data_IF_040910186996
#
_entry.id   IF_040910186996
#
_cell.length_a   1.000
_cell.length_b   1.000
_cell.length_c   1.000
_cell.angle_alpha   90.00
_cell.angle_beta   90.00
_cell.angle_gamma   90.00
#
_symmetry.space_group_name_H-M   'P 1'
#
loop_
_entity.id
_entity.type
_entity.pdbx_description
1 polymer ?
#
# COMPACT_ATOMS: atom_id res chain seq x y z
N UNK A 1 -29.65 37.80 -28.69
CA UNK A 1 -29.44 36.47 -27.73
C UNK A 1 -30.21 35.55 -28.21
N UNK A 2 -29.64 34.17 -27.70
CA UNK A 2 -29.44 32.35 -28.71
C UNK A 2 -28.79 33.03 -29.87
N UNK A 3 -28.60 32.01 -29.97
CA UNK A 3 -27.70 31.14 -31.58
C UNK A 3 -26.01 31.22 -31.40
N UNK A 4 -25.99 30.53 -30.41
CA UNK A 4 -24.53 29.76 -30.52
C UNK A 4 -24.22 28.78 -29.56
N UNK A 5 -24.91 27.67 -29.68
CA UNK A 5 -24.98 26.74 -29.73
C UNK A 5 -24.40 25.79 -30.75
N UNK A 6 -23.16 26.00 -30.71
CA UNK A 6 -22.74 25.34 -32.01
C UNK A 6 -23.08 23.31 -31.75
N UNK A 7 -23.91 23.49 -32.54
CA UNK A 7 -24.48 21.76 -32.87
C UNK A 7 -23.15 20.84 -33.67
N UNK A 8 -22.08 20.52 -32.94
CA UNK A 8 -20.92 19.71 -33.14
C UNK A 8 -21.88 18.39 -33.20
N UNK A 9 -22.34 18.10 -34.78
CA UNK A 9 -22.82 16.93 -35.29
C UNK A 9 -22.17 15.52 -34.13
N UNK A 10 -22.99 14.97 -33.54
CA UNK A 10 -22.08 13.65 -33.13
C UNK A 10 -21.46 12.90 -34.60
N UNK A 11 -19.95 12.82 -33.88
CA UNK A 11 -19.08 11.75 -34.71
C UNK A 11 -20.02 10.63 -35.31
N UNK A 12 -20.36 9.56 -34.06
CA UNK A 12 -20.80 8.49 -34.09
C UNK A 12 -22.68 8.61 -33.35
N UNK A 13 -23.41 8.49 -34.34
CA UNK A 13 -24.92 8.58 -34.19
C UNK A 13 -25.18 7.30 -33.17
N UNK A 14 -24.71 6.36 -32.41
CA UNK A 14 -25.02 5.30 -31.66
C UNK A 14 -24.35 6.16 -30.53
N UNK A 15 -23.23 7.05 -29.97
CA UNK A 15 -22.72 7.35 -29.42
C UNK A 15 -22.92 8.85 -28.96
N UNK A 16 -24.34 9.84 -28.74
CA UNK A 16 -23.91 10.95 -28.81
C UNK A 16 -22.75 11.75 -28.20
N UNK A 17 -22.86 11.56 -27.43
CA UNK A 17 -21.74 11.79 -26.26
C UNK A 17 -20.32 12.06 -26.82
N UNK A 18 -20.18 11.23 -27.89
CA UNK A 18 -18.97 11.61 -28.52
C UNK A 18 -18.79 12.60 -29.54
N UNK A 19 -18.31 13.61 -29.34
CA UNK A 19 -18.80 14.80 -29.71
C UNK A 19 -16.97 15.66 -30.43
N UNK A 20 -16.29 14.87 -29.99
CA UNK A 20 -14.44 15.46 -30.61
C UNK A 20 -13.89 14.24 -31.16
N UNK A 21 -13.12 13.44 -32.14
CA UNK A 21 -12.49 13.17 -32.67
C UNK A 21 -11.79 12.33 -32.02
N UNK A 22 -10.88 13.12 -31.35
CA UNK A 22 -10.00 12.53 -30.38
C UNK A 22 -10.65 11.66 -29.30
N UNK A 23 -11.54 11.47 -28.61
CA UNK A 23 -12.64 10.79 -27.56
C UNK A 23 -13.17 9.35 -28.24
N UNK A 24 -12.71 9.04 -29.61
CA UNK A 24 -13.12 7.87 -30.31
C UNK A 24 -12.24 6.96 -29.63
N UNK A 25 -13.30 5.48 -29.32
CA UNK A 25 -12.65 4.78 -28.38
C UNK A 25 -11.77 3.76 -29.39
N UNK A 26 -12.37 3.50 -30.82
CA UNK A 26 -11.75 2.97 -32.03
C UNK A 26 -10.27 3.58 -32.56
N UNK A 27 -10.17 4.69 -31.92
CA UNK A 27 -8.72 5.25 -32.42
C UNK A 27 -7.98 5.19 -31.41
N UNK A 28 -8.35 4.71 -29.90
CA UNK A 28 -7.46 4.61 -28.96
C UNK A 28 -6.13 3.73 -29.01
N UNK A 29 -4.67 4.70 -29.35
CA UNK A 29 -3.89 3.55 -29.21
C UNK A 29 -2.80 3.16 -27.88
N UNK A 30 -3.52 2.13 -27.41
CA UNK A 30 -3.04 1.51 -25.85
C UNK A 30 -1.62 1.76 -25.91
N UNK A 31 -0.75 1.31 -26.38
CA UNK A 31 0.48 1.20 -26.40
C UNK A 31 1.45 2.49 -25.84
N UNK A 32 0.79 3.53 -26.69
CA UNK A 32 0.80 5.21 -26.41
C UNK A 32 0.45 5.57 -24.98
N UNK A 33 -1.06 5.00 -24.95
CA UNK A 33 -1.80 5.59 -23.78
C UNK A 33 -0.82 5.11 -22.19
N UNK A 34 0.10 3.83 -22.68
CA UNK A 34 0.00 3.22 -21.48
C UNK A 34 1.51 3.47 -21.03
N UNK A 35 2.34 3.74 -22.22
CA UNK A 35 3.47 4.17 -22.27
C UNK A 35 4.22 5.56 -22.37
N UNK A 36 3.64 6.13 -22.65
CA UNK A 36 3.90 8.08 -23.55
C UNK A 36 3.10 8.87 -22.09
N UNK A 37 4.42 8.87 -21.19
CA UNK A 37 3.58 10.11 -20.51
C UNK A 37 3.42 11.37 -20.70
N UNK A 38 4.68 11.64 -21.67
CA UNK A 38 4.23 13.07 -22.25
C UNK A 38 3.27 13.21 -23.15
N UNK A 39 2.46 12.17 -23.75
CA UNK A 39 1.18 12.37 -24.28
C UNK A 39 0.18 12.86 -23.78
N UNK A 40 -1.29 13.10 -24.57
CA UNK A 40 -2.24 13.95 -24.26
C UNK A 40 -3.73 12.60 -24.18
N UNK A 41 -4.13 12.32 -23.41
CA UNK A 41 -5.29 11.77 -23.11
C UNK A 41 -7.20 12.39 -22.78
N UNK A 42 -8.05 11.91 -23.61
CA UNK A 42 -9.32 12.91 -23.64
C UNK A 42 -9.88 11.90 -22.25
N UNK A 43 -11.13 12.25 -21.82
CA UNK A 43 -11.35 11.34 -21.01
C UNK A 43 -11.83 9.94 -21.24
N UNK A 44 -12.26 9.66 -22.07
CA UNK A 44 -13.05 8.57 -22.01
C UNK A 44 -11.78 7.77 -22.68
N UNK A 45 -10.64 7.68 -23.39
CA UNK A 45 -9.09 7.09 -23.52
C UNK A 45 -8.98 6.65 -21.82
N UNK A 46 -9.15 7.84 -21.17
CA UNK A 46 -8.12 7.65 -19.73
C UNK A 46 -9.31 6.88 -18.82
N UNK A 47 -10.67 7.01 -18.66
CA UNK A 47 -11.49 6.24 -17.91
C UNK A 47 -11.48 4.86 -18.34
N UNK A 48 -11.13 4.67 -19.63
CA UNK A 48 -10.94 2.86 -20.47
C UNK A 48 -9.25 2.36 -19.65
N UNK A 49 -8.33 3.33 -19.79
CA UNK A 49 -7.32 2.56 -19.28
C UNK A 49 -7.37 2.39 -17.64
N UNK A 50 -7.67 3.52 -17.36
CA UNK A 50 -7.99 3.25 -15.51
C UNK A 50 -8.77 1.82 -15.22
N UNK A 51 -10.01 2.10 -16.35
CA UNK A 51 -10.95 0.81 -15.94
C UNK A 51 -10.13 -0.57 -15.79
N UNK A 52 -9.37 -0.40 -17.04
CA UNK A 52 -8.68 -1.67 -16.90
C UNK A 52 -7.36 -2.21 -15.86
N UNK A 53 -6.63 -1.04 -15.38
CA UNK A 53 -5.81 -1.31 -14.43
C UNK A 53 -6.76 -1.56 -13.16
N UNK A 54 -8.29 -1.04 -12.86
CA UNK A 54 -8.93 -1.56 -11.61
C UNK A 54 -9.57 -2.69 -11.82
N UNK A 55 -9.67 -3.42 -12.87
CA UNK A 55 -10.06 -4.63 -13.03
C UNK A 55 -9.15 -5.36 -12.74
N UNK A 56 -7.91 -5.32 -13.57
CA UNK A 56 -6.46 -6.22 -13.36
C UNK A 56 -6.22 -6.59 -11.98
N UNK A 57 -6.72 -4.97 -10.72
CA UNK A 57 -6.75 -5.42 -9.34
C UNK A 57 -7.83 -5.92 -8.75
N UNK A 58 -8.64 -5.95 -9.23
CA UNK A 58 -9.86 -7.02 -8.75
C UNK A 58 -9.76 -8.47 -9.23
N UNK A 59 -9.36 -8.61 -10.29
CA UNK A 59 -8.89 -10.41 -10.47
C UNK A 59 -7.87 -10.32 -9.81
N UNK A 60 -6.94 -10.16 -9.45
CA UNK A 60 -5.98 -9.78 -8.76
C UNK A 60 -6.31 -10.42 -7.24
N UNK A 61 -7.04 -9.09 -6.74
CA UNK A 61 -6.83 -9.40 -5.30
C UNK A 61 -8.40 -10.15 -5.21
N UNK A 62 -9.73 -9.82 -4.63
CA UNK A 62 -10.69 -10.58 -4.76
C UNK A 62 -11.09 -11.90 -5.21
N UNK A 63 -10.78 -11.91 -7.05
CA UNK A 63 -11.01 -12.83 -7.90
C UNK A 63 -10.17 -13.90 -7.58
N UNK A 64 -8.27 -14.08 -7.15
CA UNK A 64 -7.67 -14.91 -7.09
C UNK A 64 -7.39 -15.05 -5.73
N UNK A 65 -8.27 -14.26 -4.23
CA UNK A 65 -8.50 -14.76 -3.19
C UNK A 65 -9.63 -15.48 -2.81
N UNK A 66 -10.54 -15.11 -3.74
CA UNK A 66 -12.08 -16.28 -3.33
C UNK A 66 -11.69 -17.26 -3.83
N UNK A 67 -10.68 -17.90 -5.14
CA UNK A 67 -10.56 -18.90 -5.83
C UNK A 67 -9.59 -19.71 -4.75
N UNK A 68 -9.01 -19.05 -3.90
CA UNK A 68 -7.60 -19.62 -3.26
C UNK A 68 -8.78 -20.24 -1.62
N UNK A 69 -9.81 -19.24 -1.23
CA UNK A 69 -10.64 -19.41 -0.16
C UNK A 69 -11.32 -20.70 -0.72
N UNK A 70 -12.12 -20.98 -1.81
CA UNK A 70 -12.80 -21.99 -1.74
C UNK A 70 -12.20 -23.62 -1.84
N UNK A 71 -10.41 -22.93 -2.98
CA UNK A 71 -9.78 -24.24 -2.76
C UNK A 71 -9.86 -25.09 -1.42
N UNK A 72 -9.65 -23.79 -0.39
CA UNK A 72 -8.76 -24.42 0.83
C UNK A 72 -10.14 -24.65 1.66
N UNK A 73 -11.45 -24.20 1.63
CA UNK A 73 -12.86 -24.73 2.20
C UNK A 73 -13.08 -25.95 2.00
N UNK A 74 -12.44 -26.33 0.16
CA UNK A 74 -12.72 -27.79 -0.02
C UNK A 74 -11.57 -29.22 0.46
N UNK A 75 -10.81 -28.50 1.38
CA UNK A 75 -9.87 -29.05 2.57
C UNK A 75 -8.24 -29.26 1.25
N UNK A 76 -7.82 -28.57 0.05
CA UNK A 76 -6.54 -28.35 -0.49
C UNK A 76 -5.67 -27.55 0.54
N UNK A 77 -4.06 -28.14 0.48
CA UNK A 77 -3.14 -27.38 0.85
C UNK A 77 -3.19 -26.09 0.09
N UNK A 78 -3.52 -24.46 0.27
CA UNK A 78 -2.97 -23.83 -0.21
C UNK A 78 -1.57 -23.21 0.33
N UNK A 79 -1.06 -23.45 0.55
CA UNK A 79 0.03 -22.82 1.21
C UNK A 79 1.18 -22.14 -0.07
N UNK A 80 1.05 -22.93 -0.95
CA UNK A 80 1.84 -22.18 -2.03
C UNK A 80 0.77 -21.71 -2.88
N UNK A 81 -0.32 -21.17 -3.21
CA UNK A 81 -1.37 -20.56 -3.63
C UNK A 81 -1.38 -19.87 -2.70
N UNK A 82 -1.46 -19.34 -1.49
CA UNK A 82 -1.15 -17.99 -0.80
C UNK A 82 -0.13 -17.24 -1.19
N UNK A 83 0.84 -17.80 -0.92
CA UNK A 83 2.19 -17.06 -1.36
C UNK A 83 2.65 -16.45 -2.64
N UNK A 84 2.32 -17.30 -3.85
CA UNK A 84 1.73 -16.91 -5.23
C UNK A 84 1.25 -15.58 -5.26
N UNK A 85 -0.50 -15.85 -4.78
CA UNK A 85 -1.56 -14.52 -4.79
C UNK A 85 -0.66 -13.34 -4.11
N UNK A 86 0.14 -13.76 -2.94
CA UNK A 86 1.06 -12.56 -2.50
C UNK A 86 1.52 -11.77 -3.52
N UNK A 87 2.65 -12.55 -3.93
CA UNK A 87 3.30 -12.23 -4.87
C UNK A 87 2.73 -11.20 -6.04
N UNK A 88 1.34 -12.06 -7.03
CA UNK A 88 0.66 -11.47 -7.72
C UNK A 88 -0.09 -10.44 -7.68
N UNK A 89 -0.62 -10.06 -6.24
CA UNK A 89 -0.85 -8.77 -5.78
C UNK A 89 0.41 -7.79 -5.85
N UNK A 90 1.07 -7.91 -5.26
CA UNK A 90 2.42 -7.02 -5.21
C UNK A 90 3.00 -6.54 -6.92
N UNK A 91 2.93 -7.63 -8.03
CA UNK A 91 3.17 -7.20 -8.88
C UNK A 91 2.36 -6.41 -9.96
N UNK A 92 1.09 -6.72 -9.56
CA UNK A 92 0.11 -5.99 -10.28
C UNK A 92 0.05 -4.98 -9.45
N UNK A 93 -0.29 -4.71 -8.91
CA UNK A 93 -0.21 -2.92 -7.88
C UNK A 93 1.48 -2.18 -8.11
N UNK A 94 2.40 -3.45 -8.54
CA UNK A 94 3.65 -2.31 -9.01
C UNK A 94 3.47 -1.88 -10.48
N UNK A 95 2.71 -2.46 -11.49
CA UNK A 95 2.79 -2.33 -12.19
C UNK A 95 1.34 -2.05 -12.58
N UNK A 96 0.42 -1.50 -11.85
CA UNK A 96 -1.11 -0.83 -12.19
C UNK A 96 -0.34 0.50 -11.78
N UNK A 97 0.43 0.66 -10.71
CA UNK A 97 0.89 1.74 -10.42
C UNK A 97 1.61 2.59 -11.15
N UNK A 98 2.67 2.22 -11.89
CA UNK A 98 3.19 2.96 -12.98
C UNK A 98 2.76 3.01 -14.20
N UNK A 99 1.55 2.39 -14.77
CA UNK A 99 0.96 2.43 -15.68
C UNK A 99 -0.42 3.94 -15.34
N UNK A 100 -0.82 3.67 -14.22
CA UNK A 100 -1.82 4.74 -13.46
C UNK A 100 -0.85 5.67 -13.50
N UNK A 101 0.58 5.91 -12.85
CA UNK A 101 1.16 7.37 -13.24
C UNK A 101 1.51 7.74 -14.54
N UNK A 102 1.50 7.08 -15.48
CA UNK A 102 1.04 7.10 -16.55
C UNK A 102 0.11 8.39 -17.43
N UNK A 103 -1.46 7.47 -17.64
CA UNK A 103 -2.54 7.90 -17.55
C UNK A 103 -3.08 9.19 -17.33
N UNK A 104 -2.16 9.38 -16.04
CA UNK A 104 -3.20 10.36 -15.01
C UNK A 104 -1.99 11.79 -15.37
N UNK A 105 -0.53 11.14 -15.73
CA UNK A 105 0.22 12.75 -16.93
C UNK A 105 -0.57 13.03 -17.73
N UNK A 106 -0.93 11.79 -18.72
CA UNK A 106 -1.67 12.36 -19.69
C UNK A 106 -2.64 13.26 -19.74
N UNK A 107 -3.63 12.63 -18.97
CA UNK A 107 -5.02 13.12 -18.48
C UNK A 107 -4.55 14.87 -18.41
N UNK A 108 -3.65 15.14 -17.32
CA UNK A 108 -3.32 16.47 -17.11
C UNK A 108 -2.63 16.74 -17.79
N UNK A 109 -1.94 16.53 -18.83
CA UNK A 109 -1.48 17.27 -20.32
C UNK A 109 -2.16 17.72 -20.57
N UNK A 110 -3.59 16.91 -21.40
CA UNK A 110 -4.65 16.93 -21.72
C UNK A 110 -5.72 17.78 -21.47
N UNK A 111 -5.90 18.04 -19.83
CA UNK A 111 -6.54 19.02 -19.45
C UNK A 111 -5.61 20.74 -19.03
N UNK A 112 -4.34 20.72 -19.81
CA UNK A 112 -3.81 22.07 -19.47
C UNK A 112 -3.05 22.21 -17.95
N UNK A 113 -3.26 20.94 -16.97
CA UNK A 113 -2.54 21.20 -16.06
C UNK A 113 -0.96 20.67 -15.69
N UNK A 114 -0.38 20.75 -15.05
CA UNK A 114 1.23 20.49 -15.09
C UNK A 114 1.36 19.09 -14.19
N UNK A 115 1.70 18.12 -15.23
CA UNK A 115 1.64 16.40 -15.06
C UNK A 115 2.60 16.46 -13.74
N UNK A 116 3.17 16.82 -12.68
CA UNK A 116 3.83 16.64 -11.66
C UNK A 116 2.37 16.48 -10.78
N UNK A 117 1.67 16.41 -11.06
CA UNK A 117 0.78 16.26 -9.86
C UNK A 117 0.09 14.28 -10.04
N UNK A 118 0.44 14.03 -11.06
CA UNK A 118 0.12 12.56 -11.15
C UNK A 118 1.51 11.93 -10.32
N UNK A 119 2.49 12.77 -10.15
CA UNK A 119 3.53 11.55 -8.87
C UNK A 119 2.59 11.72 -7.24
N UNK A 120 1.35 12.33 -7.09
CA UNK A 120 0.76 12.02 -5.80
C UNK A 120 0.19 9.87 -5.96
N UNK A 121 -0.25 9.59 -7.22
CA UNK A 121 -0.45 8.52 -7.66
C UNK A 121 0.49 7.59 -7.36
N UNK A 122 1.83 7.66 -7.04
CA UNK A 122 2.88 7.07 -6.71
C UNK A 122 3.28 6.74 -5.01
N UNK A 123 2.70 7.93 -4.40
CA UNK A 123 2.63 7.62 -3.04
C UNK A 123 2.08 6.46 -2.24
N UNK A 124 1.12 5.89 -2.44
CA UNK A 124 0.85 4.41 -1.55
C UNK A 124 1.79 3.04 -2.32
N UNK A 125 2.04 3.62 -3.52
CA UNK A 125 3.55 2.45 -3.85
C UNK A 125 4.63 2.74 -2.98
N UNK A 126 5.04 3.82 -2.96
CA UNK A 126 6.03 3.98 -2.40
C UNK A 126 6.45 3.75 -0.84
N UNK A 127 5.12 4.51 -0.17
CA UNK A 127 4.66 4.22 1.54
C UNK A 127 4.31 2.68 1.60
N UNK A 128 4.32 1.91 0.88
CA UNK A 128 4.15 0.63 0.93
C UNK A 128 5.54 0.03 0.95
N UNK A 129 6.03 0.56 -0.09
CA UNK A 129 7.28 -0.25 -0.49
C UNK A 129 8.50 0.40 1.28
N UNK A 130 8.26 1.45 1.47
CA UNK A 130 9.08 2.12 2.46
C UNK A 130 9.16 0.92 3.72
N UNK A 131 7.81 0.88 4.16
CA UNK A 131 6.61 0.08 5.26
C UNK A 131 7.68 -1.49 5.11
N UNK A 132 7.72 -1.81 3.73
CA UNK A 132 7.89 -3.48 3.62
C UNK A 132 9.39 -3.67 3.79
N UNK A 133 10.15 -2.58 3.03
CA UNK A 133 11.77 -2.83 3.37
C UNK A 133 11.98 -2.79 5.07
N UNK A 134 11.31 -1.67 5.78
CA UNK A 134 11.77 -1.70 7.04
C UNK A 134 11.61 -3.18 7.70
N UNK A 135 10.25 -3.50 7.43
CA UNK A 135 9.73 -4.97 7.80
C UNK A 135 10.80 -5.79 7.69
N UNK A 136 11.34 -6.26 6.30
CA UNK A 136 12.14 -7.25 5.95
C UNK A 136 13.30 -6.39 7.13
N UNK A 137 14.08 -5.65 6.98
CA UNK A 137 15.31 -5.40 7.65
C UNK A 137 15.05 -5.40 8.96
N UNK A 138 14.17 -5.14 9.79
CA UNK A 138 14.10 -6.03 11.00
C UNK A 138 14.24 -7.72 11.18
N UNK A 139 12.87 -8.14 10.24
CA UNK A 139 13.29 -9.52 10.32
C UNK A 139 14.25 -10.33 9.78
N UNK A 140 15.15 -10.04 8.86
CA UNK A 140 16.30 -10.32 8.45
C UNK A 140 17.47 -10.66 9.51
N UNK A 141 17.53 -9.34 10.34
CA UNK A 141 17.82 -9.29 11.52
C UNK A 141 17.52 -10.45 12.67
N UNK A 142 16.39 -10.59 12.56
CA UNK A 142 15.45 -11.35 13.64
C UNK A 142 16.12 -12.84 13.27
N UNK A 143 15.93 -13.45 12.07
CA UNK A 143 16.74 -14.21 11.13
C UNK A 143 18.00 -14.60 11.63
N UNK A 144 18.79 -13.46 11.90
CA UNK A 144 20.69 -13.73 11.42
C UNK A 144 20.41 -14.26 13.31
N UNK A 145 19.92 -13.97 13.90
CA UNK A 145 20.12 -13.88 15.14
C UNK A 145 20.06 -15.33 15.84
N UNK A 146 18.56 -15.45 15.37
CA UNK A 146 17.70 -17.20 15.58
C UNK A 146 18.73 -18.23 14.78
N UNK A 147 19.48 -17.99 13.79
CA UNK A 147 20.61 -18.88 13.13
C UNK A 147 22.05 -18.84 13.94
N UNK A 148 21.94 -17.70 14.28
CA UNK A 148 23.29 -17.40 15.33
C UNK A 148 23.05 -18.86 16.53
N UNK A 149 22.14 -17.77 17.23
CA UNK A 149 21.49 -19.10 18.33
C UNK A 149 21.32 -20.46 17.94
N UNK A 150 21.04 -20.55 16.92
CA UNK A 150 20.84 -22.36 16.33
C UNK A 150 22.31 -22.92 16.67
N UNK A 151 23.57 -22.28 16.10
CA UNK A 151 24.45 -22.72 15.33
C UNK A 151 25.26 -23.16 16.89
N UNK A 152 25.15 -21.96 18.16
CA UNK A 152 25.34 -22.52 19.52
C UNK A 152 24.46 -23.62 19.99
N UNK A 153 23.21 -23.53 19.62
CA UNK A 153 22.62 -24.85 20.45
C UNK A 153 22.81 -26.26 20.05
N UNK A 154 23.30 -26.08 18.09
CA UNK A 154 23.98 -27.32 17.87
C UNK A 154 25.06 -28.05 18.07
N UNK A 155 25.84 -26.99 19.10
CA UNK A 155 27.23 -27.12 19.09
C UNK A 155 27.08 -28.53 20.39
N UNK A 156 26.57 -27.86 21.33
CA UNK A 156 26.03 -28.68 22.85
C UNK A 156 24.32 -28.39 23.16
N UNK A 157 23.67 -29.05 22.76
CA UNK A 157 22.46 -28.58 22.95
C UNK A 157 21.88 -29.32 24.39
N UNK A 158 23.12 -29.79 24.75
CA UNK A 158 22.76 -30.32 26.73
C UNK A 158 22.92 -29.17 27.59
N UNK A 159 24.22 -28.23 26.94
CA UNK A 159 24.39 -27.36 27.99
C UNK A 159 23.25 -26.33 27.58
N UNK A 160 23.41 -25.82 26.44
CA UNK A 160 22.04 -25.03 26.39
C UNK A 160 20.27 -25.24 27.16
N UNK A 161 20.37 -26.20 27.17
CA UNK A 161 19.09 -26.84 27.54
C UNK A 161 19.46 -26.45 29.77
N UNK A 162 20.86 -26.55 30.01
CA UNK A 162 20.64 -26.22 31.40
C UNK A 162 20.97 -25.39 31.44
N UNK A 163 21.53 -24.03 30.57
CA UNK A 163 21.91 -22.97 30.88
C UNK A 163 19.80 -22.21 31.37
N UNK A 164 19.14 -22.71 30.06
CA UNK A 164 17.62 -22.14 30.03
C UNK A 164 16.86 -22.45 30.84
N UNK A 165 17.02 -24.08 31.89
CA UNK A 165 16.65 -24.26 32.99
C UNK A 165 16.93 -23.31 34.14
N UNK A 166 18.36 -23.14 34.21
CA UNK A 166 19.01 -22.70 35.08
C UNK A 166 18.51 -20.95 34.85
N UNK A 167 18.21 -20.08 34.06
CA UNK A 167 17.55 -18.90 33.93
C UNK A 167 16.46 -19.06 34.13
N UNK A 168 15.80 -20.02 33.92
CA UNK A 168 14.27 -20.09 34.28
C UNK A 168 14.10 -20.07 35.94
N UNK A 169 14.95 -20.86 36.72
CA UNK A 169 14.69 -20.84 38.16
C UNK A 169 15.17 -19.51 38.43
N UNK A 170 15.85 -19.08 38.02
CA UNK A 170 16.45 -17.11 38.63
C UNK A 170 15.44 -16.84 38.36
N UNK A 171 14.75 -16.37 36.93
CA UNK A 171 13.52 -15.72 37.08
C UNK A 171 12.61 -16.25 38.10
N UNK A 172 12.33 -17.49 38.31
CA UNK A 172 10.91 -17.68 39.16
C UNK A 172 11.89 -17.36 40.16
N UNK A 173 13.29 -17.15 40.76
CA UNK A 173 13.62 -16.35 42.23
C UNK A 173 13.33 -15.22 42.70
N UNK A 174 13.34 -14.25 41.60
CA UNK A 174 13.62 -12.92 41.35
C UNK A 174 11.81 -12.72 41.33
N UNK A 175 11.10 -13.60 40.64
CA UNK A 175 9.42 -13.08 40.60
C UNK A 175 8.88 -13.37 42.08
N UNK A 176 9.37 -14.35 42.47
CA UNK A 176 8.81 -14.53 43.86
C UNK A 176 9.63 -13.59 44.99
N UNK A 177 10.86 -13.42 44.99
CA UNK A 177 11.28 -12.05 45.90
C UNK A 177 10.60 -10.73 45.82
N UNK A 178 10.09 -10.41 44.58
CA UNK A 178 9.32 -9.46 43.87
C UNK A 178 8.03 -9.91 44.73
N UNK A 179 7.65 -10.83 44.58
CA UNK A 179 6.13 -11.07 45.18
C UNK A 179 6.10 -10.68 47.05
N UNK A 180 7.19 -10.90 47.36
CA UNK A 180 7.41 -11.19 48.71
C UNK A 180 7.46 -9.39 49.51
N UNK A 181 8.40 -8.92 48.72
CA UNK A 181 8.75 -7.24 48.83
C UNK A 181 7.46 -6.29 48.79
N UNK A 182 6.50 -6.88 47.15
CA UNK A 182 5.67 -6.35 46.97
C UNK A 182 4.33 -6.46 48.36
N UNK A 183 4.41 -7.98 48.99
CA UNK A 183 3.35 -8.13 49.85
C UNK A 183 4.04 -7.67 51.80
N UNK A 184 4.99 -7.37 51.85
CA UNK A 184 6.02 -6.72 52.55
C UNK A 184 5.78 -5.25 52.83
N UNK A 185 5.92 -4.56 51.40
CA UNK A 185 5.74 -3.29 51.47
C UNK A 185 3.85 -2.80 51.76
N UNK A 186 2.78 -3.41 51.48
CA UNK A 186 2.08 -3.84 52.00
C UNK A 186 1.13 -4.01 53.17
N UNK A 187 2.17 -4.67 53.81
CA UNK A 187 1.70 -5.32 55.11
C UNK A 187 2.45 -3.84 56.07
N UNK A 188 3.58 -3.00 55.45
CA UNK A 188 4.00 -1.81 56.06
C UNK A 188 3.18 -0.77 56.19
N UNK A 189 1.97 -0.23 55.19
CA UNK A 189 0.97 0.21 55.34
C UNK A 189 1.30 1.63 54.57
N UNK A 190 2.44 1.29 53.48
CA UNK A 190 2.61 1.86 52.17
C UNK A 190 1.70 1.34 51.17
N UNK A 191 0.63 2.03 51.10
CA UNK A 191 -0.54 2.05 49.56
C UNK A 191 0.61 2.41 48.52
N UNK A 192 -0.03 0.92 47.49
CA UNK A 192 0.89 1.44 46.19
C UNK A 192 -0.54 2.43 45.77
N UNK A 193 0.33 3.79 45.06
CA UNK A 193 -0.53 4.85 44.22
C UNK A 193 -0.76 4.26 43.10
N UNK A 194 -2.72 4.24 43.23
CA UNK A 194 -3.17 3.49 42.27
C UNK A 194 -2.98 3.61 40.58
N UNK A 195 -1.79 4.55 40.04
CA UNK A 195 -1.17 4.94 38.87
C UNK A 195 -0.31 3.42 38.45
N UNK A 196 -0.01 2.35 39.21
CA UNK A 196 0.88 1.20 38.98
C UNK A 196 -0.16 -0.18 38.53
N UNK A 197 -1.56 -0.06 39.24
CA UNK A 197 -2.22 -1.33 38.84
C UNK A 197 -2.85 -1.76 37.68
N UNK A 198 -2.59 -0.50 36.32
CA UNK A 198 -3.49 -0.83 35.10
C UNK A 198 -2.24 -1.30 34.19
N UNK A 199 -0.94 -1.67 34.66
CA UNK A 199 0.08 -2.42 34.35
C UNK A 199 0.52 -4.17 34.48
N UNK A 200 -0.29 -4.20 35.09
CA UNK A 200 0.07 -5.62 35.64
C UNK A 200 -0.90 -6.64 34.70
N UNK A 201 -1.26 -6.87 33.94
CA UNK A 201 -2.32 -7.32 33.27
C UNK A 201 -1.98 -7.86 31.57
N UNK A 202 -0.28 -7.27 31.70
CA UNK A 202 0.34 -8.03 30.17
C UNK A 202 1.55 -8.08 30.21
N UNK A 203 2.40 -9.11 31.02
CA UNK A 203 3.30 -9.48 31.05
C UNK A 203 3.55 -11.14 31.08
N UNK A 204 3.74 -11.95 30.34
CA UNK A 204 4.71 -13.56 29.84
C UNK A 204 3.74 -14.48 30.07
N UNK A 205 2.50 -14.79 29.49
CA UNK A 205 2.41 -15.94 29.51
C UNK A 205 3.53 -17.08 29.41
N UNK A 206 3.68 -18.90 30.45
CA UNK A 206 4.66 -18.80 30.40
C UNK A 206 4.98 -19.78 29.00
N UNK A 207 6.39 -20.05 28.83
CA UNK A 207 7.75 -20.16 27.59
C UNK A 207 7.28 -21.94 27.77
N UNK A 208 6.10 -21.80 26.79
CA UNK A 208 5.79 -23.89 26.62
C UNK A 208 4.54 -23.90 26.26
N UNK A 209 3.86 -23.21 25.44
CA UNK A 209 2.49 -23.30 24.63
C UNK A 209 2.95 -24.39 23.40
N UNK A 210 2.01 -25.39 23.27
CA UNK A 210 2.37 -26.41 22.34
C UNK A 210 1.95 -25.67 21.08
N UNK A 211 3.27 -25.27 20.16
CA UNK A 211 2.97 -24.49 18.98
C UNK A 211 4.13 -22.78 18.80
N UNK A 212 5.16 -23.52 19.63
CA UNK A 212 5.92 -22.53 19.82
C UNK A 212 6.67 -21.65 19.09
N UNK A 213 7.05 -20.24 18.69
CA UNK A 213 7.54 -20.13 17.99
C UNK A 213 9.11 -19.90 17.57
N UNK A 214 9.45 -19.17 16.77
CA UNK A 214 11.01 -19.74 15.98
C UNK A 214 12.06 -20.07 17.39
N UNK A 215 12.14 -20.89 16.94
CA UNK A 215 13.05 -21.60 18.28
C UNK A 215 14.39 -22.04 17.98
N UNK A 216 15.79 -21.69 18.70
CA UNK A 216 17.02 -22.56 17.84
C UNK A 216 16.89 -23.98 17.91
N UNK A 217 15.90 -25.04 18.69
CA UNK A 217 16.17 -25.80 19.25
C UNK A 217 14.96 -26.48 17.47
N UNK A 218 14.39 -26.07 17.11
CA UNK A 218 13.37 -25.90 15.98
C UNK A 218 13.89 -25.86 14.89
N UNK A 219 13.87 -26.63 13.53
CA UNK A 219 14.76 -26.62 11.99
C UNK A 219 14.03 -25.33 11.88
N UNK A 220 14.87 -24.38 11.32
CA UNK A 220 14.90 -23.11 11.20
C UNK A 220 13.71 -22.63 9.76
N UNK A 221 12.89 -22.01 9.84
CA UNK A 221 11.89 -21.67 8.66
C UNK A 221 12.88 -20.96 7.47
N UNK A 222 12.10 -21.64 6.00
CA UNK A 222 12.80 -20.36 5.28
C UNK A 222 12.67 -19.09 5.61
N UNK A 223 13.86 -18.52 4.43
CA UNK A 223 13.97 -17.10 4.46
C UNK A 223 12.73 -16.42 4.10
N UNK A 224 12.30 -16.65 3.06
CA UNK A 224 10.70 -16.03 2.23
C UNK A 224 9.90 -15.93 2.89
N UNK A 225 9.42 -17.33 4.07
CA UNK A 225 8.22 -17.40 5.07
C UNK A 225 8.88 -16.62 6.84
N UNK A 226 9.98 -16.23 6.77
CA UNK A 226 9.84 -15.53 7.82
C UNK A 226 10.42 -14.65 7.71
N UNK A 227 11.06 -13.93 6.68
CA UNK A 227 11.25 -12.59 6.39
C UNK A 227 10.14 -11.97 5.43
N UNK A 228 9.68 -12.47 4.24
CA UNK A 228 9.14 -11.82 3.25
C UNK A 228 7.63 -11.69 3.63
N UNK A 229 7.51 -13.10 3.48
CA UNK A 229 5.20 -13.42 3.48
C UNK A 229 4.98 -12.32 5.12
N UNK A 230 5.52 -12.43 6.52
CA UNK A 230 5.09 -11.75 7.66
C UNK A 230 5.02 -10.23 6.95
N UNK A 231 5.80 -9.90 6.19
CA UNK A 231 5.42 -8.42 5.77
C UNK A 231 4.91 -8.10 4.55
N UNK A 232 4.43 -9.00 4.04
CA UNK A 232 3.34 -8.69 2.57
C UNK A 232 2.14 -7.69 3.36
N UNK A 233 1.90 -8.00 4.50
CA UNK A 233 0.57 -6.88 5.12
C UNK A 233 1.45 -5.71 5.47
N UNK A 234 2.28 -5.22 5.32
CA UNK A 234 3.21 -3.69 5.85
C UNK A 234 2.92 -3.34 4.40
N UNK A 235 3.33 -3.81 3.48
CA UNK A 235 3.04 -3.60 2.10
C UNK A 235 1.98 -2.80 1.51
N UNK A 236 0.83 -3.80 1.86
CA UNK A 236 -0.52 -3.15 0.89
C UNK A 236 -1.27 -2.97 2.05
N UNK A 237 -1.12 -2.82 3.43
CA UNK A 237 -1.83 -1.66 4.29
C UNK A 237 -1.67 -0.36 3.71
N UNK A 238 -0.75 0.05 3.75
CA UNK A 238 -0.65 2.08 3.52
C UNK A 238 -1.23 2.35 2.05
N UNK A 239 -1.17 0.83 1.27
CA UNK A 239 -1.61 0.89 -0.51
C UNK A 239 -3.08 1.45 -0.38
N UNK A 240 -3.98 0.13 0.27
CA UNK A 240 -5.29 0.15 0.59
C UNK A 240 -5.88 1.61 1.25
N UNK A 241 -5.01 2.19 2.31
CA UNK A 241 -5.56 3.20 3.11
C UNK A 241 -5.95 4.24 2.68
N UNK A 242 -4.42 4.73 1.76
CA UNK A 242 -4.53 6.27 0.46
C UNK A 242 -4.65 5.72 -0.34
N UNK A 243 -4.88 4.80 -1.31
CA UNK A 243 -5.55 4.71 -2.78
C UNK A 243 -6.99 5.22 -2.44
N UNK A 244 -7.92 5.21 -1.88
CA UNK A 244 -9.38 5.60 -1.31
C UNK A 244 -9.36 7.47 -1.67
N UNK A 245 -8.41 7.71 -0.77
CA UNK A 245 -8.53 9.43 -0.89
C UNK A 245 -8.29 9.66 -2.49
N UNK A 246 -7.06 8.76 -2.68
CA UNK A 246 -6.40 9.74 -4.27
C UNK A 246 -7.71 8.75 -5.13
N UNK A 247 -7.90 8.20 -4.80
CA UNK A 247 -9.37 7.52 -5.98
C UNK A 247 -10.29 8.68 -5.92
N UNK A 248 -10.48 9.28 -5.11
CA UNK A 248 -11.44 10.69 -5.43
C UNK A 248 -10.99 12.07 -5.33
N UNK A 249 -9.66 12.04 -5.54
CA UNK A 249 -8.74 13.43 -5.77
C UNK A 249 -8.60 12.98 -7.78
N UNK A 250 -8.79 11.98 -8.21
CA UNK A 250 -8.70 11.53 -9.61
C UNK A 250 -9.65 11.62 -10.24
N UNK A 251 -10.81 11.43 -9.40
CA UNK A 251 -12.29 11.45 -9.94
C UNK A 251 -12.65 12.80 -10.34
N UNK A 252 -12.48 13.43 -9.41
CA UNK A 252 -13.27 14.69 -8.50
C UNK A 252 -12.36 15.89 -9.39
N UNK A 253 -10.82 15.80 -9.40
CA UNK A 253 -10.14 16.65 -10.05
C UNK A 253 -9.22 16.76 -11.59
N UNK A 254 -8.80 15.04 -11.38
CA UNK A 254 -7.92 15.01 -12.67
C UNK A 254 -8.83 14.49 -13.64
N UNK A 255 -9.97 14.11 -13.23
CA UNK A 255 -11.04 14.02 -14.36
C UNK A 255 -11.46 15.00 -14.91
N UNK A 256 -11.51 16.26 -14.51
CA UNK A 256 -12.27 17.74 -14.78
C UNK A 256 -11.09 18.65 -15.85
N UNK A 257 -11.78 18.87 -16.78
CA UNK A 257 -11.58 19.66 -17.75
C UNK A 257 -11.23 21.00 -17.32
N UNK A 258 -10.25 22.30 -16.60
CA UNK A 258 -11.17 23.63 -16.59
C UNK A 258 -12.00 23.78 -17.45
N UNK A 259 -12.76 24.68 -16.92
CA UNK A 259 -14.26 24.94 -17.33
C UNK A 259 -13.99 26.28 -18.78
N UNK A 260 -13.74 25.97 -19.91
CA UNK A 260 -14.02 27.48 -20.88
C UNK A 260 -14.16 28.96 -20.35
N UNK A 261 -15.03 28.83 -19.46
CA UNK A 261 -14.60 30.54 -18.57
C UNK A 261 -13.30 31.04 -17.78
N UNK A 262 -12.40 30.17 -17.74
CA UNK A 262 -10.80 30.75 -16.92
C UNK A 262 -10.26 31.09 -17.98
N UNK A 263 -9.98 30.71 -19.39
CA UNK A 263 -9.87 31.76 -20.31
C UNK A 263 -10.22 33.24 -21.23
N UNK A 264 -11.52 33.39 -20.49
CA UNK A 264 -11.71 34.72 -21.22
C UNK A 264 -11.38 35.97 -20.49
N UNK A 265 -10.34 35.55 -19.67
CA UNK A 265 -10.34 36.85 -18.34
C UNK A 265 -9.01 36.97 -18.18
N UNK A 266 -8.11 36.60 -18.91
CA UNK A 266 -6.21 36.29 -19.03
C UNK A 266 -5.81 37.40 -20.09
N UNK A 267 -6.33 38.28 -20.41
CA UNK A 267 -6.19 39.16 -21.95
C UNK A 267 -6.48 39.99 -21.72
N UNK A 268 -6.10 40.78 -20.22
CA UNK A 268 -6.27 42.29 -19.54
C UNK A 268 -4.79 42.85 -19.36
N UNK A 269 -4.15 43.57 -19.97
CA UNK A 269 -3.13 44.66 -19.91
C UNK A 269 -1.28 43.70 -20.15
N UNK A 270 -1.28 44.25 -21.27
CA UNK A 270 0.01 45.01 -21.23
C UNK A 270 0.40 45.46 -22.86
N UNK A 271 0.19 47.13 -23.08
CA UNK A 271 1.12 47.34 -23.86
C UNK A 271 0.04 47.85 -24.95
N UNK A 272 -0.88 48.60 -25.45
CA UNK A 272 -0.83 49.10 -27.05
C UNK A 272 -1.48 50.61 -26.59
N UNK A 273 -0.01 51.26 -26.34
CA UNK A 273 0.27 52.98 -26.44
C UNK A 273 -0.46 53.59 -27.66
N UNK A 274 -1.69 53.82 -27.44
CA UNK A 274 -2.51 55.01 -28.37
C UNK A 274 -1.40 56.02 -27.98
N UNK A 275 -0.43 56.42 -29.02
CA UNK A 275 0.04 57.52 -29.69
C UNK A 275 -0.89 58.28 -30.52
N UNK A 276 -1.69 59.00 -30.10
CA UNK A 276 -2.49 60.00 -31.11
C UNK A 276 -1.19 60.90 -31.82
N UNK A 277 -1.68 61.25 -32.88
CA UNK A 277 -1.54 62.26 -33.73
C UNK A 277 -0.05 63.41 -33.15
N UNK A 278 0.81 63.38 -34.32
CA UNK A 278 0.73 64.87 -35.03
C UNK A 278 1.17 64.94 -36.47
N UNK A 279 1.02 66.13 -36.91
CA UNK A 279 0.90 66.31 -38.28
C UNK A 279 0.44 65.52 -39.18
#
# INVERSE_FOLDING_TARGET
MSDAISSQAPIDPERPWITEEDGDPAKMNWLDTFLNPAGESPKLHFTRAWTILFFAGVLAWPGFGLASFIAGAAGMDTSGLSAFHGYLIAVVLGVSSILSFVIHSRRLNHAGKTSLWAILILIPLALGSLAFMGGISGKAAEYQELYDKRAVYLEDPAAWREARLEEQRKAQAEAEQARLEAEAARAAGEEPSEEGAQNRGQRGGPPGGFGGGPSPENPLPTKEAFIVRPNLMSFFGPIFLISIPIMIWSLTWVARKPGKHASAGAGMGYGEQQTGAFS
#
